data_IF_001862797776
#
_entry.id   IF_001862797776
#
_cell.length_a   1.000
_cell.length_b   1.000
_cell.length_c   1.000
_cell.angle_alpha   90.00
_cell.angle_beta   90.00
_cell.angle_gamma   90.00
#
_symmetry.space_group_name_H-M   'P 1'
#
loop_
_entity.id
_entity.type
_entity.pdbx_description
1 polymer ?
#
# COMPACT_ATOMS: atom_id res chain seq x y z
N UNK A 1 6.26 -30.81 17.71
CA UNK A 1 6.12 -30.46 16.65
C UNK A 1 4.48 -29.45 16.21
N UNK A 2 5.70 -28.63 15.70
CA UNK A 2 5.08 -26.38 16.34
C UNK A 2 4.16 -26.83 14.22
N UNK A 3 3.11 -26.66 14.96
CA UNK A 3 2.22 -26.50 13.55
C UNK A 3 2.86 -25.21 13.22
N UNK A 4 3.63 -24.64 11.45
CA UNK A 4 3.56 -23.60 11.27
C UNK A 4 2.04 -23.10 10.69
N UNK A 5 1.34 -22.23 11.32
CA UNK A 5 0.29 -21.32 10.89
C UNK A 5 0.97 -20.77 9.60
N UNK A 6 0.25 -20.88 8.66
CA UNK A 6 0.56 -20.18 7.70
C UNK A 6 -0.51 -19.28 7.85
N UNK A 7 -0.08 -18.11 8.07
CA UNK A 7 -0.85 -17.23 8.61
C UNK A 7 -1.77 -16.78 6.78
N UNK A 8 -3.16 -16.91 7.17
CA UNK A 8 -3.81 -16.29 5.62
C UNK A 8 -3.19 -15.38 5.54
N UNK A 9 -3.21 -14.86 3.89
CA UNK A 9 -2.78 -13.74 3.55
C UNK A 9 -3.68 -12.82 3.70
N UNK A 10 -2.92 -11.80 4.43
CA UNK A 10 -3.60 -10.49 5.01
C UNK A 10 -4.56 -9.99 4.02
N UNK A 11 -5.90 -9.80 3.90
CA UNK A 11 -6.54 -8.84 3.38
C UNK A 11 -6.13 -7.37 3.07
N UNK A 12 -6.75 -7.02 2.37
CA UNK A 12 -6.57 -5.47 1.86
C UNK A 12 -7.14 -4.83 3.42
N UNK A 13 -8.15 -4.86 3.41
CA UNK A 13 -8.31 -4.40 5.28
C UNK A 13 -7.38 -3.86 5.96
N UNK A 14 -7.05 -5.52 6.55
CA UNK A 14 -5.88 -5.49 7.17
C UNK A 14 -4.64 -4.90 7.41
N UNK A 15 -3.93 -4.66 5.91
CA UNK A 15 -3.01 -4.40 5.72
C UNK A 15 -3.42 -2.90 5.14
N UNK A 16 -4.56 -2.43 4.92
CA UNK A 16 -4.73 -1.02 5.19
C UNK A 16 -4.91 -0.66 6.94
N UNK A 17 -5.43 -1.08 7.94
CA UNK A 17 -5.70 -0.80 9.80
C UNK A 17 -4.31 -1.28 9.93
N UNK A 18 -3.18 -2.08 9.59
CA UNK A 18 -1.93 -2.17 9.92
C UNK A 18 -0.87 -1.09 9.18
N UNK A 19 -1.42 0.37 8.33
CA UNK A 19 -0.51 0.80 7.40
C UNK A 19 0.44 0.36 6.45
N UNK A 20 0.49 -1.12 6.30
CA UNK A 20 1.13 -1.23 5.07
C UNK A 20 1.06 -1.79 4.06
N UNK A 21 1.67 -1.76 3.16
CA UNK A 21 1.35 -2.27 1.58
C UNK A 21 0.88 -3.57 1.46
N UNK A 22 -0.30 -3.98 1.07
CA UNK A 22 -1.37 -5.28 0.42
C UNK A 22 -0.33 -5.64 -0.63
N UNK A 23 -0.38 -4.50 -1.87
CA UNK A 23 0.32 -5.53 -2.84
C UNK A 23 1.88 -5.58 -2.91
N UNK A 24 2.57 -4.99 -2.16
CA UNK A 24 4.30 -4.65 -1.36
C UNK A 24 4.13 -5.94 -1.05
N UNK A 25 3.37 -6.65 -0.24
CA UNK A 25 3.24 -8.11 0.61
C UNK A 25 2.68 -9.03 -0.33
N UNK A 26 2.15 -9.07 -0.92
CA UNK A 26 0.70 -10.34 -2.08
C UNK A 26 2.03 -10.51 -3.18
N UNK A 27 2.58 -9.39 -3.43
CA UNK A 27 3.46 -9.72 -4.84
C UNK A 27 5.18 -9.40 -5.13
N UNK A 28 5.33 -8.96 -4.00
CA UNK A 28 6.58 -8.55 -3.58
C UNK A 28 7.48 -9.65 -2.30
N UNK A 29 6.70 -9.77 -1.47
CA UNK A 29 6.59 -10.40 0.37
C UNK A 29 7.34 -9.68 1.21
N UNK A 30 7.10 -8.25 0.41
CA UNK A 30 7.93 -7.09 1.60
C UNK A 30 6.73 -6.15 2.44
N UNK A 31 6.95 -6.39 3.75
CA UNK A 31 6.18 -5.45 4.56
C UNK A 31 6.58 -4.23 4.16
N UNK A 32 5.98 -3.12 3.70
CA UNK A 32 6.64 -1.75 4.01
C UNK A 32 5.18 -0.89 4.28
N UNK A 33 5.79 0.36 5.07
CA UNK A 33 4.63 1.07 5.42
C UNK A 33 4.11 2.13 4.02
N UNK A 34 2.91 2.04 4.29
CA UNK A 34 2.41 2.80 3.31
C UNK A 34 2.61 4.67 3.17
N UNK A 35 2.78 4.89 2.40
CA UNK A 35 3.08 6.65 1.93
C UNK A 35 2.63 6.90 0.81
N UNK A 36 2.27 8.19 0.68
CA UNK A 36 2.90 9.18 -0.79
C UNK A 36 3.65 9.10 -1.39
N UNK A 37 3.70 8.62 -2.68
CA UNK A 37 4.21 8.54 -3.86
C UNK A 37 3.84 9.65 -4.84
N UNK A 38 4.96 9.90 -5.74
CA UNK A 38 4.57 10.75 -6.75
C UNK A 38 5.30 10.04 -8.21
N UNK A 39 4.19 10.40 -9.19
CA UNK A 39 4.84 10.05 -10.75
C UNK A 39 4.43 10.77 -11.28
N UNK A 40 4.83 10.40 -13.20
CA UNK A 40 4.44 11.71 -13.75
C UNK A 40 3.03 11.56 -14.39
N UNK A 41 1.81 10.64 -13.41
CA UNK A 41 0.44 10.39 -13.69
C UNK A 41 -0.15 11.30 -12.34
N UNK A 42 1.09 11.68 -11.49
CA UNK A 42 0.44 12.49 -9.90
C UNK A 42 0.68 11.77 -8.91
N UNK A 43 0.15 11.47 -7.87
CA UNK A 43 0.63 11.65 -6.63
C UNK A 43 -0.20 10.10 -6.32
N UNK A 44 -0.02 9.54 -5.67
CA UNK A 44 -0.60 8.43 -4.94
C UNK A 44 0.05 7.63 -3.37
N UNK A 45 -0.85 6.89 -3.32
CA UNK A 45 -0.69 6.16 -2.30
C UNK A 45 0.22 4.34 -2.53
N UNK A 46 1.28 4.38 -1.99
CA UNK A 46 2.43 3.24 -2.50
C UNK A 46 2.96 2.80 -0.76
N UNK A 47 4.13 1.94 -1.67
CA UNK A 47 4.84 1.98 -0.64
C UNK A 47 6.27 2.13 -1.31
N UNK A 48 7.27 2.35 -0.56
CA UNK A 48 8.84 2.43 -0.96
C UNK A 48 9.83 1.73 -0.41
N UNK A 49 11.03 1.47 -0.62
CA UNK A 49 12.29 1.06 -0.05
C UNK A 49 13.68 2.17 -0.14
N UNK A 50 14.37 1.52 -0.25
CA UNK A 50 15.92 2.32 -0.29
C UNK A 50 16.06 2.35 -1.65
N UNK A 51 15.61 1.55 -2.61
CA UNK A 51 16.03 1.27 -4.20
C UNK A 51 14.79 2.06 -4.53
N UNK A 52 13.66 2.29 -3.77
CA UNK A 52 12.59 3.60 -5.21
C UNK A 52 10.99 2.82 -4.66
N UNK A 53 10.22 3.25 -5.05
CA UNK A 53 8.73 2.87 -5.13
C UNK A 53 8.90 1.14 -5.59
N UNK A 54 8.35 0.32 -4.82
CA UNK A 54 8.02 -0.60 -4.78
C UNK A 54 6.64 -1.44 -5.26
N UNK A 55 5.23 -0.50 -4.69
CA UNK A 55 4.44 -0.99 -5.14
C UNK A 55 2.83 0.00 -5.39
N UNK A 56 2.16 0.47 -5.51
CA UNK A 56 0.98 1.06 -6.18
C UNK A 56 0.19 0.71 -5.47
N UNK A 57 -0.96 1.38 -3.84
CA UNK A 57 -1.78 0.60 -3.47
C UNK A 57 -3.10 1.09 -3.53
N UNK A 58 -2.81 2.34 -3.92
CA UNK A 58 -4.03 2.94 -4.36
C UNK A 58 -4.84 2.82 -6.06
N UNK A 59 -5.87 2.51 -5.97
CA UNK A 59 -6.40 2.58 -7.67
C UNK A 59 -6.16 4.26 -8.21
N UNK A 60 -6.55 4.92 -7.40
CA UNK A 60 -6.81 6.43 -8.11
C UNK A 60 -5.33 6.94 -8.02
N UNK A 61 -4.79 7.99 -8.83
CA UNK A 61 -4.31 9.40 -8.32
C UNK A 61 -4.84 10.45 -7.60
N UNK A 62 -4.01 11.43 -7.32
CA UNK A 62 -4.57 12.09 -6.51
C UNK A 62 -3.72 13.41 -7.41
N UNK A 63 -4.33 14.62 -7.23
CA UNK A 63 -3.98 16.07 -7.76
C UNK A 63 -2.62 16.31 -7.21
N UNK A 64 -2.54 16.28 -5.65
CA UNK A 64 -1.16 16.75 -4.95
C UNK A 64 -1.18 15.71 -3.77
N UNK A 65 0.13 16.29 -3.07
CA UNK A 65 0.57 15.54 -2.15
C UNK A 65 0.01 15.31 -1.08
N UNK A 66 -0.82 16.44 -0.86
CA UNK A 66 -1.86 17.08 0.31
C UNK A 66 -3.36 16.29 0.18
N UNK A 67 -3.64 15.92 -1.32
CA UNK A 67 -4.62 15.17 -1.48
C UNK A 67 -4.62 13.93 -1.00
N UNK A 68 -3.19 13.12 -1.10
CA UNK A 68 -3.32 11.87 -1.23
C UNK A 68 -2.98 11.57 0.08
N UNK A 69 -2.10 12.80 0.84
CA UNK A 69 -1.84 12.04 2.38
C UNK A 69 -3.32 12.57 3.26
N UNK A 70 -3.99 13.53 3.12
CA UNK A 70 -5.34 13.26 3.60
C UNK A 70 -6.03 12.21 3.58
N UNK A 71 -6.17 11.34 2.39
CA UNK A 71 -6.85 10.38 1.47
C UNK A 71 -6.39 9.17 2.45
N UNK A 72 -4.80 8.90 2.55
CA UNK A 72 -4.25 7.73 3.28
C UNK A 72 -4.74 8.16 4.71
N UNK A 73 -4.55 9.58 5.40
CA UNK A 73 -4.52 9.35 6.95
C UNK A 73 -6.49 9.55 7.44
N UNK A 74 -7.40 9.94 6.09
CA UNK A 74 -8.50 9.24 6.70
C UNK A 74 -9.08 8.33 6.67
N UNK A 75 -8.16 7.06 5.42
CA UNK A 75 -8.70 6.12 5.08
C UNK A 75 -10.11 6.63 3.76
N UNK A 76 -9.68 7.56 2.76
CA UNK A 76 -10.94 7.43 1.82
C UNK A 76 -9.94 7.39 0.76
N UNK A 77 -9.53 6.48 0.26
CA UNK A 77 -8.93 5.70 -0.89
C UNK A 77 -9.25 4.40 -1.13
N UNK A 78 -9.23 3.97 -2.12
CA UNK A 78 -9.30 2.35 -2.33
C UNK A 78 -8.13 2.04 -3.11
N UNK A 79 -8.58 0.75 -2.21
CA UNK A 79 -7.33 -0.34 -2.31
C UNK A 79 -7.16 -1.03 -4.00
N UNK A 80 -6.37 -1.05 -4.18
CA UNK A 80 -5.79 -1.85 -6.15
C UNK A 80 -5.55 -3.11 -5.51
N UNK A 81 -5.96 -3.65 -5.96
CA UNK A 81 -6.59 -5.47 -5.54
C UNK A 81 -5.27 -6.60 -6.50
N UNK A 82 -5.44 -5.54 -8.07
CA UNK A 82 -4.84 -6.14 -8.77
C UNK A 82 -3.49 -5.64 -9.53
N UNK A 83 -2.24 -6.12 -10.05
CA UNK A 83 -1.16 -4.88 -10.42
C UNK A 83 -1.08 -4.15 -11.25
#
# INVERSE_FOLDING_TARGET
>A
MSLAFASAPLSAEQARAESIGYQALAYVGKRLPLQVLCSAAGHYIGTADADGPVSRESVSYFRSHHAAEHALQMGRWQQRLHP
#
